data_IF_008288550733
#
_entry.id   IF_008288550733
#
_cell.length_a   1.000
_cell.length_b   1.000
_cell.length_c   1.000
_cell.angle_alpha   90.00
_cell.angle_beta   90.00
_cell.angle_gamma   90.00
#
_symmetry.space_group_name_H-M   'P 1'
#
loop_
_entity.id
_entity.type
_entity.pdbx_description
1 polymer ?
#
# COMPACT_ATOMS: atom_id res chain seq x y z
N UNK A 1 22.28 21.36 -7.16
CA UNK A 1 21.47 21.12 -5.93
C UNK A 1 21.66 21.20 -4.17
N UNK A 2 22.66 21.03 -4.20
CA UNK A 2 23.52 21.07 -2.85
C UNK A 2 23.79 22.31 -2.25
N UNK A 3 23.85 23.23 -3.14
CA UNK A 3 23.74 25.31 -2.41
C UNK A 3 22.14 25.21 -1.90
N UNK A 4 21.18 24.07 -2.35
CA UNK A 4 20.15 25.29 -2.25
C UNK A 4 19.83 24.35 -0.63
N UNK A 5 20.15 22.76 -0.71
CA UNK A 5 19.89 22.34 0.74
C UNK A 5 20.69 22.98 1.77
N UNK A 6 21.88 23.48 1.48
CA UNK A 6 22.82 24.22 2.72
C UNK A 6 22.40 25.27 3.02
N UNK A 7 21.79 26.22 2.20
CA UNK A 7 20.86 27.54 1.98
C UNK A 7 19.84 27.37 3.36
N UNK A 8 19.01 26.56 3.04
CA UNK A 8 17.48 25.33 4.14
C UNK A 8 18.26 25.34 5.04
N UNK A 9 19.19 24.59 5.33
CA UNK A 9 20.00 23.98 6.80
C UNK A 9 20.60 25.26 7.33
N UNK A 10 21.11 26.05 6.58
CA UNK A 10 21.38 27.13 7.38
C UNK A 10 20.19 28.24 8.25
N UNK A 11 19.43 28.08 7.30
CA UNK A 11 18.02 28.65 7.88
C UNK A 11 17.23 28.14 8.82
N UNK A 12 17.36 26.54 8.79
CA UNK A 12 16.69 25.82 10.08
C UNK A 12 17.45 26.25 11.62
N UNK A 13 18.69 25.78 11.29
CA UNK A 13 19.56 26.66 12.42
C UNK A 13 19.49 27.71 13.10
N UNK A 14 19.29 28.94 12.25
CA UNK A 14 19.22 30.39 12.49
C UNK A 14 17.82 30.77 13.13
N UNK A 15 16.86 29.91 13.22
CA UNK A 15 15.78 29.59 13.53
C UNK A 15 15.68 29.22 14.38
N UNK A 16 16.55 27.76 14.60
CA UNK A 16 16.91 27.11 16.05
C UNK A 16 17.71 28.18 16.94
N UNK A 17 18.20 28.65 16.63
CA UNK A 17 19.24 29.59 17.76
C UNK A 17 18.22 30.82 18.11
N UNK A 18 16.72 31.12 17.40
CA UNK A 18 16.13 32.52 17.45
C UNK A 18 15.10 31.95 18.69
N UNK A 19 14.26 30.73 18.72
CA UNK A 19 13.30 30.66 18.87
C UNK A 19 13.55 29.28 20.40
N UNK A 20 14.96 29.13 20.23
CA UNK A 20 15.24 27.79 21.68
C UNK A 20 14.67 26.53 20.66
N UNK A 21 14.96 25.04 20.94
CA UNK A 21 15.08 24.20 20.69
C UNK A 21 13.58 23.67 20.86
N UNK A 22 13.02 24.01 22.11
CA UNK A 22 11.71 23.23 22.37
C UNK A 22 10.76 23.86 21.50
N UNK A 23 10.40 25.04 21.49
CA UNK A 23 9.52 25.92 20.74
C UNK A 23 9.41 25.76 19.40
N UNK A 24 10.56 25.60 18.37
CA UNK A 24 11.24 25.32 17.37
C UNK A 24 10.65 23.94 17.02
N UNK A 25 11.17 23.10 17.55
CA UNK A 25 10.57 21.51 17.38
C UNK A 25 8.77 21.15 17.55
N UNK A 26 7.96 21.80 18.28
CA UNK A 26 6.76 22.17 18.85
C UNK A 26 5.95 22.98 17.60
N UNK A 27 6.41 23.95 16.75
CA UNK A 27 6.36 24.91 15.98
C UNK A 27 6.62 23.88 14.47
N UNK A 28 7.56 22.95 14.46
CA UNK A 28 7.77 22.08 13.25
C UNK A 28 6.41 21.20 13.09
N UNK A 29 6.36 20.30 14.36
CA UNK A 29 5.14 19.69 14.59
C UNK A 29 3.94 20.04 14.52
N UNK A 30 3.35 21.16 15.09
CA UNK A 30 2.27 21.53 14.32
C UNK A 30 1.77 22.00 12.72
N UNK A 31 3.31 22.50 12.04
CA UNK A 31 3.21 22.87 11.23
C UNK A 31 3.02 21.42 10.32
N UNK A 32 3.70 20.41 10.58
CA UNK A 32 3.69 19.53 9.86
C UNK A 32 2.04 18.51 9.80
N UNK A 33 1.52 18.26 11.10
CA UNK A 33 0.04 18.13 11.74
C UNK A 33 -0.62 18.91 10.78
N UNK A 34 -0.39 20.61 10.79
CA UNK A 34 -1.43 20.98 9.94
C UNK A 34 -1.50 21.21 8.51
N UNK A 35 -0.68 20.29 7.65
CA UNK A 35 0.16 19.86 6.18
C UNK A 35 -0.29 18.67 5.91
N UNK A 36 -0.46 17.89 6.72
CA UNK A 36 -1.03 16.60 6.76
C UNK A 36 -2.58 16.17 6.65
N UNK A 37 -3.34 17.06 7.41
CA UNK A 37 -4.72 17.88 7.81
C UNK A 37 -5.39 18.39 6.34
N UNK A 38 -4.23 19.73 5.64
CA UNK A 38 -4.52 20.23 4.98
C UNK A 38 -4.70 19.27 3.53
N UNK A 39 -3.27 18.13 2.77
CA UNK A 39 -3.60 17.18 2.34
C UNK A 39 -4.59 16.26 2.29
N UNK A 40 -5.02 15.96 3.82
CA UNK A 40 -6.18 14.76 3.88
C UNK A 40 -7.58 15.47 3.69
N UNK A 41 -7.69 16.53 3.66
CA UNK A 41 -9.14 17.30 3.18
C UNK A 41 -9.12 17.99 2.20
N UNK A 42 -8.02 18.33 1.13
CA UNK A 42 -8.02 18.61 -0.29
C UNK A 42 -7.76 17.12 -0.92
N UNK A 43 -7.22 16.67 -0.33
CA UNK A 43 -7.81 14.76 -1.09
C UNK A 43 -8.85 14.57 -0.93
N UNK A 44 -9.98 14.80 0.21
CA UNK A 44 -11.24 14.71 0.21
C UNK A 44 -12.38 15.16 0.06
N UNK A 45 -12.23 16.53 -0.58
CA UNK A 45 -12.28 18.01 -1.50
C UNK A 45 -12.39 17.05 -3.09
N UNK A 46 -11.13 16.71 -3.18
CA UNK A 46 -10.93 16.46 -4.51
C UNK A 46 -11.43 14.81 -4.84
N UNK A 47 -11.59 14.07 -3.87
CA UNK A 47 -12.32 12.64 -4.55
C UNK A 47 -13.57 12.85 -4.58
N UNK A 48 -14.04 13.71 -3.98
CA UNK A 48 -15.57 14.47 -4.31
C UNK A 48 -16.14 14.61 -5.82
N UNK A 49 -15.14 15.27 -6.40
CA UNK A 49 -15.13 15.50 -7.96
C UNK A 49 -14.45 14.88 -8.93
N UNK A 50 -13.22 14.33 -8.21
CA UNK A 50 -12.68 13.23 -8.90
C UNK A 50 -13.81 12.17 -9.66
N UNK A 51 -14.54 11.78 -10.53
CA UNK A 51 -14.49 10.72 -11.57
C UNK A 51 -13.45 9.87 -12.18
N UNK A 52 -13.84 8.55 -11.56
CA UNK A 52 -12.74 7.62 -11.87
C UNK A 52 -12.37 8.01 -13.66
N UNK A 53 -11.95 7.99 -13.81
CA UNK A 53 -11.44 8.27 -15.59
C UNK A 53 -12.40 6.87 -16.26
N UNK A 54 -13.25 7.26 -17.10
CA UNK A 54 -14.44 6.25 -17.51
C UNK A 54 -13.03 5.04 -18.31
N UNK A 55 -13.02 3.68 -18.20
CA UNK A 55 -12.43 3.18 -19.33
C UNK A 55 -12.32 3.79 -20.34
N UNK A 56 -11.77 3.81 -20.88
CA UNK A 56 -11.68 4.56 -22.40
C UNK A 56 -12.15 3.72 -23.45
N UNK A 57 -13.71 3.72 -24.01
CA UNK A 57 -13.89 2.61 -24.88
C UNK A 57 -13.57 3.20 -26.15
N UNK A 58 -13.89 2.09 -26.85
CA UNK A 58 -13.41 2.75 -27.97
C UNK A 58 -14.00 3.97 -28.91
N UNK A 59 -15.49 4.01 -28.53
CA UNK A 59 -15.71 5.08 -29.10
C UNK A 59 -15.51 6.56 -28.53
N UNK A 60 -14.96 6.64 -27.08
CA UNK A 60 -14.71 7.90 -26.62
C UNK A 60 -13.02 7.94 -27.49
N UNK A 61 -12.18 7.54 -27.12
CA UNK A 61 -10.92 7.41 -27.73
C UNK A 61 -11.05 7.74 -29.28
N UNK A 62 -11.85 7.33 -30.16
CA UNK A 62 -11.79 7.13 -31.72
C UNK A 62 -12.50 9.18 -32.07
N UNK A 63 -13.55 9.62 -30.38
CA UNK A 63 -13.61 10.87 -30.93
C UNK A 63 -12.40 11.85 -30.29
N UNK A 64 -11.41 11.09 -29.04
CA UNK A 64 -10.90 12.41 -28.64
C UNK A 64 -9.47 12.43 -29.73
N UNK A 65 -9.20 10.88 -30.57
CA UNK A 65 -8.48 10.72 -32.17
C UNK A 65 -9.01 11.73 -32.98
N UNK A 66 -10.32 12.39 -33.35
CA UNK A 66 -10.76 12.38 -34.41
C UNK A 66 -10.71 14.55 -33.48
N UNK A 67 -10.64 14.46 -32.56
CA UNK A 67 -10.89 16.05 -31.78
C UNK A 67 -9.69 16.07 -31.83
N UNK A 68 -8.73 15.50 -31.91
CA UNK A 68 -6.84 15.54 -31.65
C UNK A 68 -6.05 16.02 -30.53
N UNK A 69 -7.00 15.66 -29.36
CA UNK A 69 -6.84 15.58 -28.46
C UNK A 69 -6.21 14.10 -27.64
N UNK A 70 -6.09 13.38 -28.47
CA UNK A 70 -5.31 11.96 -28.25
C UNK A 70 -4.75 11.39 -29.72
N UNK A 71 -3.82 11.04 -29.65
CA UNK A 71 -2.82 10.25 -30.66
C UNK A 71 -3.07 8.78 -30.51
N UNK A 72 -3.18 8.15 -31.71
CA UNK A 72 -3.47 6.77 -32.18
C UNK A 72 -2.33 6.19 -31.68
N UNK A 73 -1.45 5.96 -30.85
CA UNK A 73 -0.30 5.50 -30.80
C UNK A 73 -0.34 5.87 -29.10
N UNK A 74 -1.64 6.40 -28.40
CA UNK A 74 -1.57 6.49 -26.85
C UNK A 74 -2.72 6.31 -26.22
N UNK A 75 -3.32 4.90 -27.48
CA UNK A 75 -4.05 3.37 -26.77
C UNK A 75 -3.22 3.27 -25.92
N UNK A 76 -4.01 2.87 -24.11
CA UNK A 76 -3.75 2.14 -23.33
C UNK A 76 -2.76 0.53 -24.01
N UNK A 77 -1.56 0.58 -23.85
CA UNK A 77 -0.93 -0.76 -24.89
C UNK A 77 -1.04 -1.93 -23.62
N UNK A 78 -2.31 -1.73 -23.48
CA UNK A 78 -2.87 -3.55 -23.17
C UNK A 78 -2.16 -4.29 -24.48
N UNK A 79 -0.75 -4.84 -24.90
CA UNK A 79 -0.40 -5.38 -25.64
C UNK A 79 -0.32 -6.70 -24.90
N UNK A 80 -1.71 -7.17 -24.82
CA UNK A 80 -1.95 -8.84 -24.98
C UNK A 80 -2.64 -8.68 -25.68
N UNK A 81 -1.66 -9.28 -27.02
CA UNK A 81 -2.50 -10.21 -28.17
C UNK A 81 -2.81 -11.07 -27.50
N UNK A 82 -3.94 -12.07 -27.04
CA UNK A 82 -4.11 -13.31 -26.80
C UNK A 82 -3.70 -14.02 -27.67
N UNK A 83 -2.50 -14.36 -26.78
CA UNK A 83 -1.45 -15.97 -27.46
C UNK A 83 -2.31 -16.69 -28.11
N UNK A 84 -2.76 -16.48 -29.45
CA UNK A 84 -3.18 -17.94 -30.00
C UNK A 84 -2.83 -19.20 -29.71
N UNK A 85 -3.29 -19.82 -29.52
CA UNK A 85 -2.57 -21.77 -29.45
C UNK A 85 -3.15 -22.35 -30.67
N UNK A 86 -1.88 -23.35 -30.98
CA UNK A 86 -2.33 -23.63 -31.81
C UNK A 86 -1.48 -24.38 -33.18
N UNK A 87 -1.24 -24.79 -33.93
CA UNK A 87 -0.24 -25.19 -34.91
C UNK A 87 0.52 -23.81 -36.09
N UNK A 88 1.81 -23.82 -35.69
CA UNK A 88 2.43 -22.74 -36.30
C UNK A 88 1.55 -22.40 -38.07
N UNK A 89 0.70 -23.58 -38.68
CA UNK A 89 0.82 -23.33 -40.20
C UNK A 89 -0.68 -22.17 -39.79
N UNK A 90 -1.95 -22.47 -38.82
CA UNK A 90 -2.46 -21.64 -38.12
C UNK A 90 -2.42 -20.24 -37.79
N UNK A 91 -1.32 -19.97 -37.05
CA UNK A 91 -1.02 -19.27 -36.09
C UNK A 91 -0.12 -17.87 -37.01
N UNK A 92 0.46 -18.52 -37.57
CA UNK A 92 1.54 -17.56 -38.85
C UNK A 92 1.26 -17.00 -39.48
N UNK A 93 0.00 -17.65 -39.91
CA UNK A 93 -0.77 -17.23 -41.09
C UNK A 93 -1.60 -15.88 -41.42
N UNK A 94 -1.90 -15.28 -42.21
CA UNK A 94 -2.92 -14.21 -42.14
C UNK A 94 -4.28 -14.65 -41.84
N UNK A 95 -5.03 -14.34 -41.15
CA UNK A 95 -6.34 -15.22 -40.96
C UNK A 95 -7.64 -14.24 -42.05
N UNK A 96 -7.15 -14.19 -43.40
CA UNK A 96 -7.71 -13.55 -44.55
C UNK A 96 -9.14 -14.42 -44.22
N UNK A 97 -9.44 -15.47 -44.55
CA UNK A 97 -10.87 -16.00 -44.33
C UNK A 97 -11.31 -16.29 -43.02
N UNK A 98 -12.96 -16.45 -43.17
CA UNK A 98 -13.17 -16.43 -41.53
C UNK A 98 -13.06 -17.92 -41.15
N UNK A 99 -12.94 -19.03 -42.13
CA UNK A 99 -12.70 -20.54 -41.83
C UNK A 99 -11.08 -20.58 -41.21
N UNK A 100 -10.25 -19.77 -41.32
CA UNK A 100 -8.90 -19.79 -41.07
C UNK A 100 -9.79 -19.36 -39.70
N UNK A 101 -9.99 -17.93 -38.88
CA UNK A 101 -10.33 -17.10 -37.69
C UNK A 101 -11.00 -18.68 -36.97
N UNK A 102 -12.16 -19.19 -37.35
CA UNK A 102 -12.70 -20.55 -36.59
C UNK A 102 -11.41 -21.49 -36.67
N UNK A 103 -11.19 -22.03 -37.44
CA UNK A 103 -10.31 -23.22 -37.11
C UNK A 103 -9.16 -22.71 -35.83
N UNK A 104 -8.82 -21.42 -36.10
CA UNK A 104 -7.87 -20.63 -34.82
C UNK A 104 -8.40 -20.82 -33.39
N UNK A 105 -9.41 -20.69 -33.44
CA UNK A 105 -10.54 -21.14 -31.91
C UNK A 105 -10.61 -21.85 -31.19
N UNK A 106 -11.17 -23.17 -32.38
CA UNK A 106 -11.35 -24.54 -31.85
C UNK A 106 -10.15 -24.76 -30.67
N UNK A 107 -9.09 -24.97 -30.48
CA UNK A 107 -8.42 -25.22 -29.92
C UNK A 107 -7.85 -24.54 -28.60
N UNK A 108 -8.48 -23.48 -28.71
CA UNK A 108 -8.06 -22.35 -27.21
C UNK A 108 -8.39 -22.91 -25.64
N UNK A 109 -7.21 -22.99 -25.06
CA UNK A 109 -7.68 -23.27 -23.75
C UNK A 109 -8.89 -22.29 -22.85
N UNK A 110 -9.89 -22.76 -22.35
CA UNK A 110 -10.95 -22.41 -21.77
C UNK A 110 -10.32 -21.47 -20.32
N UNK A 111 -9.38 -21.80 -20.04
CA UNK A 111 -8.73 -20.78 -19.06
C UNK A 111 -7.34 -20.09 -19.13
N UNK A 112 -6.95 -19.06 -18.55
CA UNK A 112 -5.84 -18.12 -18.60
C UNK A 112 -4.69 -19.10 -18.19
N UNK A 113 -3.57 -19.04 -19.36
CA UNK A 113 -2.39 -19.93 -19.68
C UNK A 113 -1.38 -19.02 -18.74
N UNK A 114 -0.29 -19.55 -17.95
CA UNK A 114 0.86 -19.12 -17.58
C UNK A 114 1.45 -18.14 -18.50
N UNK A 115 1.83 -16.58 -18.41
CA UNK A 115 2.72 -15.88 -19.56
C UNK A 115 4.26 -16.18 -19.61
N UNK A 116 4.57 -16.74 -17.93
CA UNK A 116 5.70 -16.54 -17.24
C UNK A 116 6.48 -18.10 -17.05
N UNK A 117 8.13 -18.38 -17.51
CA UNK A 117 8.24 -19.92 -17.70
C UNK A 117 8.16 -20.24 -16.80
N UNK A 118 8.56 -21.37 -15.85
CA UNK A 118 8.89 -21.82 -14.58
C UNK A 118 9.95 -22.03 -13.98
N UNK A 119 10.95 -21.19 -15.12
CA UNK A 119 12.27 -20.43 -14.40
C UNK A 119 11.77 -19.02 -13.72
N UNK A 120 11.50 -18.46 -14.44
CA UNK A 120 11.01 -16.82 -14.54
C UNK A 120 10.58 -16.76 -13.28
N UNK A 121 9.29 -17.77 -13.28
CA UNK A 121 8.61 -18.32 -12.33
C UNK A 121 9.39 -18.18 -10.68
N UNK A 122 10.21 -18.92 -10.80
CA UNK A 122 10.85 -18.88 -9.48
C UNK A 122 11.90 -17.98 -9.50
N UNK A 123 12.38 -17.67 -10.03
CA UNK A 123 13.25 -16.21 -10.05
C UNK A 123 12.53 -14.84 -9.23
N UNK A 124 11.56 -14.96 -9.63
CA UNK A 124 10.23 -13.93 -9.00
C UNK A 124 9.91 -14.15 -7.51
N UNK A 125 10.01 -15.84 -7.24
CA UNK A 125 9.69 -16.18 -6.02
C UNK A 125 10.72 -15.85 -5.36
N UNK A 126 11.99 -16.31 -5.35
CA UNK A 126 13.09 -15.92 -4.70
C UNK A 126 13.20 -14.73 -4.57
N UNK A 127 12.72 -13.24 -5.10
CA UNK A 127 12.85 -11.96 -5.18
C UNK A 127 11.61 -11.52 -3.96
N UNK A 128 10.71 -12.08 -4.52
CA UNK A 128 9.53 -11.85 -3.18
C UNK A 128 10.22 -12.35 -1.73
N UNK A 129 10.86 -13.68 -2.10
CA UNK A 129 11.70 -13.82 -0.56
C UNK A 129 12.10 -13.31 0.28
N UNK A 130 13.45 -12.88 -0.57
CA UNK A 130 13.96 -11.44 -0.40
C UNK A 130 13.58 -10.14 0.06
N UNK A 131 12.49 -9.57 -0.56
CA UNK A 131 12.07 -8.63 -0.32
C UNK A 131 11.43 -8.86 1.02
N UNK A 132 10.70 -10.02 1.04
CA UNK A 132 10.46 -10.03 2.25
C UNK A 132 10.81 -10.39 3.67
N UNK A 133 12.16 -11.08 3.16
CA UNK A 133 13.66 -11.06 4.40
C UNK A 133 13.48 -9.41 5.04
N UNK A 134 13.98 -8.58 4.04
CA UNK A 134 14.33 -7.10 4.43
C UNK A 134 13.49 -6.41 4.64
N UNK A 135 11.87 -6.28 4.31
CA UNK A 135 10.64 -5.80 4.98
C UNK A 135 10.62 -6.03 6.13
N UNK A 136 11.48 -7.40 6.53
CA UNK A 136 10.75 -7.66 8.27
C UNK A 136 12.25 -7.24 8.98
N UNK A 137 13.41 -7.49 8.48
CA UNK A 137 14.55 -6.98 8.93
C UNK A 137 14.81 -5.64 9.11
N UNK A 138 14.07 -4.38 8.74
CA UNK A 138 13.80 -3.39 8.78
C UNK A 138 12.96 -3.36 9.67
N UNK A 139 11.52 -3.78 9.90
CA UNK A 139 10.67 -3.73 10.33
C UNK A 139 11.39 -3.90 11.92
N UNK A 140 11.58 -4.98 12.29
CA UNK A 140 12.62 -5.36 13.51
C UNK A 140 13.90 -4.25 13.92
N UNK A 141 14.46 -3.75 12.85
CA UNK A 141 15.68 -2.65 13.25
C UNK A 141 14.87 -1.42 13.42
N UNK A 142 14.15 -1.08 13.01
CA UNK A 142 13.03 0.31 12.89
C UNK A 142 12.66 -0.13 14.50
N UNK A 143 11.83 -1.29 14.97
CA UNK A 143 11.12 -1.33 16.34
C UNK A 143 12.21 -1.78 17.22
N UNK A 144 13.85 -1.91 16.89
CA UNK A 144 15.09 -1.89 17.92
C UNK A 144 15.53 -0.54 17.76
N UNK A 145 15.29 0.89 16.78
CA UNK A 145 15.56 1.91 17.02
C UNK A 145 14.94 2.89 17.93
N UNK A 146 16.25 3.65 18.41
CA UNK A 146 16.38 4.49 19.60
C UNK A 146 14.93 5.21 19.94
N UNK A 147 14.27 5.22 18.82
CA UNK A 147 13.41 6.08 19.27
C UNK A 147 12.46 5.83 20.24
N UNK A 148 12.14 4.03 19.97
CA UNK A 148 10.96 3.15 21.17
C UNK A 148 11.76 3.18 22.19
N UNK A 149 13.10 2.90 22.19
CA UNK A 149 14.17 2.70 23.75
C UNK A 149 14.38 4.30 24.42
N UNK A 150 14.57 5.26 23.79
CA UNK A 150 14.85 6.61 24.73
C UNK A 150 13.87 7.16 25.22
N UNK A 151 13.07 6.54 24.87
CA UNK A 151 11.77 7.10 25.75
C UNK A 151 11.44 6.60 27.16
N UNK A 152 12.72 5.64 27.41
CA UNK A 152 12.42 4.78 28.92
C UNK A 152 13.27 5.56 30.58
N UNK A 153 12.97 6.94 29.91
CA UNK A 153 13.78 8.27 30.60
C UNK A 153 12.45 8.76 31.52
N UNK A 154 11.36 8.46 32.06
CA UNK A 154 10.40 9.03 33.67
C UNK A 154 10.75 8.47 34.28
N UNK A 155 11.68 9.73 34.87
CA UNK A 155 11.53 9.38 36.94
C UNK A 155 13.10 9.26 37.20
N UNK A 156 13.50 10.22 38.55
CA UNK A 156 14.92 10.20 38.69
C UNK A 156 15.01 8.67 39.58
N UNK A 157 16.41 8.65 39.12
CA UNK A 157 16.63 6.86 39.85
C UNK A 157 16.76 6.71 41.17
N UNK A 158 15.61 6.11 41.29
CA UNK A 158 15.87 5.35 42.80
C UNK A 158 16.01 3.76 42.50
N UNK A 159 17.38 3.81 43.47
CA UNK A 159 17.85 2.38 43.47
C UNK A 159 17.44 1.17 43.27
N UNK A 160 17.52 0.26 42.89
CA UNK A 160 17.84 -1.16 42.89
C UNK A 160 16.33 -1.63 43.92
N UNK A 161 15.07 -2.05 43.08
CA UNK A 161 14.00 -3.11 43.68
C UNK A 161 12.89 -3.32 42.70
N UNK A 162 12.87 -3.33 41.44
CA UNK A 162 11.48 -3.07 41.05
C UNK A 162 11.52 -4.07 40.09
N UNK A 163 12.06 -5.18 40.01
CA UNK A 163 11.67 -6.57 38.80
C UNK A 163 10.30 -7.57 39.21
N UNK A 164 9.61 -6.93 39.66
CA UNK A 164 8.12 -7.52 40.38
C UNK A 164 7.24 -6.98 39.61
N UNK A 165 6.76 -5.71 39.49
CA UNK A 165 5.96 -4.49 39.34
C UNK A 165 5.33 -4.86 38.32
N UNK A 166 6.08 -5.28 37.40
CA UNK A 166 5.57 -5.28 35.81
C UNK A 166 4.72 -6.48 35.83
N UNK A 167 4.95 -7.40 36.83
CA UNK A 167 3.73 -8.56 36.88
C UNK A 167 2.87 -8.82 37.31
N UNK A 168 2.27 -8.02 38.17
CA UNK A 168 1.06 -7.37 38.67
C UNK A 168 0.30 -6.30 37.75
N UNK A 169 1.05 -5.86 37.12
CA UNK A 169 0.29 -4.82 35.69
C UNK A 169 -0.08 -5.88 34.84
N UNK A 170 0.77 -6.89 34.52
CA UNK A 170 0.37 -7.96 33.69
C UNK A 170 -0.79 -8.91 33.94
N UNK A 171 -0.71 -9.16 35.07
CA UNK A 171 -1.65 -10.01 35.66
C UNK A 171 -3.29 -9.76 35.95
N UNK A 172 -2.83 -8.18 36.25
CA UNK A 172 -4.57 -7.12 36.28
C UNK A 172 -5.15 -7.38 34.93
N UNK A 173 -3.76 -7.20 33.53
CA UNK A 173 -4.36 -6.98 32.47
C UNK A 173 -4.87 -8.39 32.44
N UNK A 174 -4.78 -9.80 32.52
CA UNK A 174 -4.88 -10.75 32.13
C UNK A 174 -6.37 -11.17 32.75
N UNK A 175 -6.39 -10.73 34.09
CA UNK A 175 -7.74 -11.03 34.21
C UNK A 175 -8.87 -9.93 33.70
N UNK A 176 -8.54 -8.79 33.77
CA UNK A 176 -9.75 -7.89 32.91
C UNK A 176 -10.21 -8.29 31.56
N UNK A 177 -8.85 -9.16 30.72
CA UNK A 177 -9.11 -9.94 29.74
C UNK A 177 -10.27 -11.40 29.82
N UNK A 178 -10.17 -11.54 30.96
CA UNK A 178 -10.94 -13.14 31.24
C UNK A 178 -12.27 -12.37 31.53
N UNK A 179 -12.49 -11.56 32.39
CA UNK A 179 -13.66 -10.94 32.91
C UNK A 179 -14.21 -10.20 31.49
N UNK A 180 -13.73 -9.89 30.49
CA UNK A 180 -14.23 -9.43 29.13
C UNK A 180 -14.71 -10.49 28.47
N UNK A 181 -14.10 -11.96 28.34
CA UNK A 181 -14.66 -12.62 27.22
C UNK A 181 -15.39 -13.49 27.89
N UNK A 182 -15.75 -13.58 29.79
CA UNK A 182 -16.92 -14.07 30.10
C UNK A 182 -18.12 -13.20 29.66
N UNK A 183 -18.03 -11.86 29.84
CA UNK A 183 -18.80 -10.85 29.50
C UNK A 183 -19.47 -11.42 27.77
N UNK A 184 -18.85 -11.30 27.08
CA UNK A 184 -18.36 -11.59 25.56
C UNK A 184 -18.76 -13.00 24.95
N UNK A 185 -19.56 -13.64 25.55
CA UNK A 185 -19.58 -15.55 25.06
C UNK A 185 -19.58 -15.63 23.80
N UNK A 186 -18.90 -16.16 23.31
CA UNK A 186 -18.32 -16.44 21.48
C UNK A 186 -20.06 -17.00 20.76
N UNK A 187 -20.36 -15.94 19.80
CA UNK A 187 -21.48 -15.42 18.80
C UNK A 187 -22.94 -14.72 20.06
N UNK A 188 -22.45 -13.93 20.89
CA UNK A 188 -23.59 -13.40 21.07
C UNK A 188 -23.64 -11.86 20.52
N UNK A 189 -23.37 -11.88 19.01
CA UNK A 189 -23.51 -11.30 18.21
C UNK A 189 -25.16 -11.18 17.05
N UNK A 190 -25.06 -12.85 16.98
CA UNK A 190 -25.79 -13.35 16.16
C UNK A 190 -27.24 -13.88 17.57
N UNK A 191 -26.76 -13.95 18.68
CA UNK A 191 -28.24 -14.69 19.50
C UNK A 191 -28.95 -13.64 19.74
N UNK A 192 -29.14 -12.34 19.76
CA UNK A 192 -30.05 -11.39 19.98
C UNK A 192 -30.42 -10.52 18.99
N UNK A 193 -30.57 -11.11 17.91
CA UNK A 193 -31.35 -10.94 16.06
C UNK A 193 -32.22 -11.99 15.45
N UNK A 194 -32.83 -13.09 16.82
CA UNK A 194 -33.77 -14.11 16.11
C UNK A 194 -34.89 -13.94 17.59
N UNK A 195 -35.91 -13.08 16.99
CA UNK A 195 -36.81 -13.19 17.94
C UNK A 195 -37.57 -14.67 17.47
N UNK A 196 -37.34 -15.77 18.45
CA UNK A 196 -38.39 -17.36 18.25
C UNK A 196 -39.31 -16.83 19.52
N UNK A 197 -40.18 -16.24 18.73
CA UNK A 197 -41.64 -16.08 19.78
C UNK A 197 -42.51 -14.83 18.86
#
# INVERSE_FOLDING_TARGET
MLKKEEEMLSAMKEKQEKEGDTQFFRDLLDDRTRRAETWHRDASVRAQYTKPAPPITCATFAQDVLEGRAKVSQAHEHKHQPMIFGPQSVISGSFSSERERMTAQVFQPGFRMPTMSIEEAGLTEMEIMNNWQEMNTKLMEEANSSWYKDNKITGPRKDDEDEDEDDEAAQDKARAFDDWKDDNPRGAGNKKLTPCG
#
